data_IF_561899013464
#
_entry.id   IF_561899013464
#
_cell.length_a   1.000
_cell.length_b   1.000
_cell.length_c   1.000
_cell.angle_alpha   90.00
_cell.angle_beta   90.00
_cell.angle_gamma   90.00
#
_symmetry.space_group_name_H-M   'P 1'
#
loop_
_entity.id
_entity.type
_entity.pdbx_description
1 polymer ?
#
# COMPACT_ATOMS: atom_id res chain seq x y z
N UNK A 1 -2.46 7.34 7.62
CA UNK A 1 -1.96 8.70 7.71
C UNK A 1 -0.62 8.74 7.23
N UNK A 2 0.13 9.25 6.10
CA UNK A 2 2.08 9.63 5.74
C UNK A 2 2.17 10.83 6.35
N UNK A 3 3.34 11.17 6.23
CA UNK A 3 3.79 12.39 6.26
C UNK A 3 3.57 13.21 4.79
N UNK A 4 4.02 14.14 4.85
CA UNK A 4 3.86 14.99 3.57
C UNK A 4 4.54 14.64 2.41
N UNK A 5 4.52 15.00 1.37
CA UNK A 5 5.46 14.15 0.49
C UNK A 5 5.62 14.56 -1.42
N UNK A 6 6.60 15.42 -1.50
CA UNK A 6 6.62 16.54 -2.65
C UNK A 6 6.07 16.02 -3.79
N UNK A 7 5.84 14.54 -3.93
CA UNK A 7 5.38 14.38 -5.82
C UNK A 7 4.12 14.71 -5.69
N UNK A 8 3.03 14.49 -4.37
CA UNK A 8 1.49 14.75 -4.21
C UNK A 8 1.68 16.34 -3.99
N UNK A 9 2.19 16.76 -3.16
CA UNK A 9 2.76 18.51 -3.54
C UNK A 9 2.44 19.29 -4.49
N UNK A 10 3.24 18.49 -5.24
CA UNK A 10 3.77 19.31 -6.88
C UNK A 10 1.80 19.20 -7.51
N UNK A 11 1.03 17.62 -7.76
CA UNK A 11 0.26 17.59 -8.51
C UNK A 11 -0.75 18.36 -7.69
N UNK A 12 -1.44 18.88 -6.15
CA UNK A 12 -2.19 19.76 -5.91
C UNK A 12 -1.33 20.87 -6.09
N UNK A 13 -0.35 21.71 -6.29
CA UNK A 13 0.20 22.95 -6.85
C UNK A 13 0.11 22.87 -8.61
N UNK A 14 -0.11 22.21 -9.24
CA UNK A 14 -0.27 21.39 -10.80
C UNK A 14 -1.34 22.11 -11.23
N UNK A 15 -1.99 21.16 -9.94
CA UNK A 15 -4.02 21.41 -10.14
C UNK A 15 -4.54 22.76 -9.68
N UNK A 16 -4.19 23.48 -8.97
CA UNK A 16 -4.13 24.49 -8.25
C UNK A 16 -3.49 25.78 -9.63
N UNK A 17 -3.05 25.41 -9.90
CA UNK A 17 -2.28 26.34 -10.94
C UNK A 17 -2.83 26.51 -12.31
N UNK A 18 -3.33 25.45 -13.03
CA UNK A 18 -4.00 24.93 -14.31
C UNK A 18 -5.53 25.27 -13.91
N UNK A 19 -6.09 25.02 -12.82
CA UNK A 19 -7.02 25.82 -12.85
C UNK A 19 -7.00 26.88 -12.20
N UNK A 20 -6.05 27.69 -12.24
CA UNK A 20 -6.33 29.43 -11.44
C UNK A 20 -7.07 29.17 -10.56
N UNK A 21 -7.08 28.84 -9.09
CA UNK A 21 -7.36 28.31 -8.55
C UNK A 21 -6.89 28.53 -7.25
N UNK A 22 -7.31 29.03 -5.75
CA UNK A 22 -6.17 29.28 -4.46
C UNK A 22 -5.64 28.34 -3.33
N UNK A 23 -7.26 26.43 -3.89
CA UNK A 23 -6.84 25.72 -3.18
C UNK A 23 -7.49 24.53 -3.90
N UNK A 24 -6.20 23.52 -3.72
CA UNK A 24 -5.84 22.16 -4.28
C UNK A 24 -5.95 21.31 -2.93
N UNK A 25 -6.49 20.17 -3.41
CA UNK A 25 -6.46 18.97 -1.96
C UNK A 25 -6.17 17.75 -2.89
N UNK A 26 -5.22 16.69 -2.41
CA UNK A 26 -5.55 15.26 -2.65
C UNK A 26 -6.27 14.55 -1.49
N UNK A 27 -7.27 14.32 -1.59
CA UNK A 27 -8.06 13.65 -0.08
C UNK A 27 -8.44 12.16 0.03
N UNK A 28 -8.65 11.86 0.76
CA UNK A 28 -8.69 10.43 1.39
C UNK A 28 -9.98 10.21 1.99
N UNK A 29 -10.91 9.48 1.89
CA UNK A 29 -12.31 9.61 3.01
C UNK A 29 -11.83 7.90 3.35
N UNK A 30 -11.91 8.07 4.78
CA UNK A 30 -12.09 7.24 5.87
C UNK A 30 -13.11 6.75 6.68
N UNK A 31 -13.72 5.90 6.98
CA UNK A 31 -15.18 5.38 7.82
C UNK A 31 -15.52 6.87 8.74
N UNK A 32 -14.37 7.38 8.85
CA UNK A 32 -14.81 8.63 10.23
C UNK A 32 -14.56 9.85 9.88
N UNK A 33 -13.21 10.28 8.72
CA UNK A 33 -13.33 11.53 8.52
C UNK A 33 -12.46 11.64 6.93
N UNK A 34 -12.61 12.56 6.98
CA UNK A 34 -11.85 12.88 5.43
C UNK A 34 -9.80 12.98 5.54
N UNK A 35 -9.35 12.35 5.05
CA UNK A 35 -7.61 12.88 5.31
C UNK A 35 -7.07 13.86 4.12
N UNK A 36 -6.43 14.50 4.36
CA UNK A 36 -5.45 15.07 3.19
C UNK A 36 -4.18 15.00 3.20
N UNK A 37 -4.10 13.92 1.98
CA UNK A 37 -2.86 13.60 1.87
C UNK A 37 -1.81 14.33 1.31
N UNK A 38 -2.17 15.22 0.41
CA UNK A 38 -1.74 16.56 0.14
C UNK A 38 -2.25 17.87 -0.18
N UNK A 39 -1.99 19.35 0.36
CA UNK A 39 -3.18 20.46 0.02
C UNK A 39 -2.36 21.34 0.09
N UNK A 40 -3.18 22.71 -0.89
CA UNK A 40 -2.42 23.93 -0.72
C UNK A 40 -3.88 24.77 -0.61
N UNK A 41 -3.53 26.05 -0.02
CA UNK A 41 -4.64 27.03 0.30
C UNK A 41 -5.88 26.70 1.74
N UNK A 42 -5.48 25.52 2.53
CA UNK A 42 -5.87 24.75 3.64
C UNK A 42 -4.54 25.10 5.06
N UNK A 43 -5.49 25.01 5.78
CA UNK A 43 -4.96 25.07 7.07
C UNK A 43 -4.96 23.65 7.93
N UNK A 44 -6.00 22.75 7.53
CA UNK A 44 -6.08 21.40 8.75
C UNK A 44 -5.68 20.36 7.71
N UNK A 45 -5.25 19.33 8.11
CA UNK A 45 -4.49 18.05 7.25
C UNK A 45 -6.29 16.89 7.22
N UNK A 46 -7.16 17.15 7.93
CA UNK A 46 -8.47 16.52 8.34
C UNK A 46 -9.68 17.74 8.19
N UNK A 47 -10.60 16.77 7.87
CA UNK A 47 -12.11 17.20 8.31
C UNK A 47 -13.11 16.12 8.35
N UNK A 48 -14.44 16.14 9.41
CA UNK A 48 -15.52 15.46 9.42
C UNK A 48 -16.10 15.18 8.14
N UNK A 49 -16.55 13.80 8.17
CA UNK A 49 -17.42 13.68 6.67
C UNK A 49 -18.54 14.34 6.75
N UNK A 50 -19.25 15.01 7.33
CA UNK A 50 -20.66 15.23 7.43
C UNK A 50 -20.75 17.23 6.92
N UNK A 51 -19.01 17.73 6.54
CA UNK A 51 -18.96 19.04 5.92
C UNK A 51 -18.62 18.46 4.90
N UNK A 52 -17.69 17.16 4.52
CA UNK A 52 -17.19 17.21 3.33
C UNK A 52 -18.03 17.34 2.14
N UNK A 53 -17.44 18.52 1.04
CA UNK A 53 -18.00 18.30 -0.43
C UNK A 53 -17.22 16.95 -0.98
N UNK A 54 -16.72 16.13 -1.01
CA UNK A 54 -16.05 15.11 -1.75
C UNK A 54 -16.60 13.95 -1.50
N UNK A 55 -17.34 13.65 -0.25
CA UNK A 55 -18.10 12.99 -0.40
C UNK A 55 -19.52 12.21 -1.30
N UNK A 56 -19.69 13.24 -1.94
CA UNK A 56 -20.70 13.77 -3.00
C UNK A 56 -19.76 13.56 -4.47
N UNK A 57 -18.84 13.47 -4.63
CA UNK A 57 -17.43 13.38 -5.88
C UNK A 57 -17.92 11.22 -6.09
N UNK A 58 -17.65 10.85 -4.70
CA UNK A 58 -18.00 9.17 -4.83
C UNK A 58 -18.51 8.37 -5.44
N UNK A 59 -20.06 9.25 -5.23
CA UNK A 59 -20.93 8.30 -5.89
C UNK A 59 -21.15 9.01 -7.85
N UNK A 60 -20.14 9.86 -8.02
CA UNK A 60 -20.21 10.36 -9.60
C UNK A 60 -19.08 9.12 -10.61
N UNK A 61 -19.60 9.17 -11.60
CA UNK A 61 -18.81 8.82 -12.31
C UNK A 61 -17.68 9.72 -12.96
N UNK A 62 -17.76 10.45 -13.16
CA UNK A 62 -16.71 11.74 -13.49
C UNK A 62 -16.73 13.12 -12.72
N UNK A 63 -15.76 13.85 -13.14
CA UNK A 63 -15.32 15.26 -12.29
C UNK A 63 -16.73 15.86 -11.80
N UNK A 64 -16.97 15.53 -10.05
CA UNK A 64 -18.20 16.60 -9.60
C UNK A 64 -17.26 18.23 -10.21
N UNK A 65 -18.46 18.74 -10.72
CA UNK A 65 -18.27 20.42 -10.93
C UNK A 65 -19.54 20.93 -10.42
N UNK A 66 -18.86 21.96 -9.46
CA UNK A 66 -20.04 23.08 -8.88
C UNK A 66 -19.82 24.01 -8.59
N UNK A 67 -20.46 24.88 -10.06
CA UNK A 67 -19.91 26.18 -10.25
C UNK A 67 -20.49 27.64 -9.13
N UNK A 68 -21.45 26.82 -8.34
CA UNK A 68 -21.96 27.96 -7.58
C UNK A 68 -22.21 27.43 -6.07
N UNK A 69 -21.29 26.51 -5.23
CA UNK A 69 -22.24 26.05 -3.45
C UNK A 69 -23.33 26.79 -3.30
N UNK A 70 -23.20 27.72 -3.20
CA UNK A 70 -24.98 28.64 -2.26
C UNK A 70 -25.79 28.31 -3.53
N UNK A 71 -25.68 27.90 -4.71
CA UNK A 71 -27.09 27.50 -6.13
C UNK A 71 -27.37 25.93 -6.04
N UNK A 72 -26.29 25.31 -5.32
CA UNK A 72 -26.42 23.97 -5.35
C UNK A 72 -27.26 23.54 -3.80
N UNK A 73 -28.60 22.75 -4.11
CA UNK A 73 -29.18 22.49 -2.52
C UNK A 73 -28.30 21.51 -1.95
N UNK A 74 -27.53 20.32 -2.57
CA UNK A 74 -26.71 19.78 -1.84
C UNK A 74 -25.59 20.74 -0.68
N UNK A 75 -25.46 21.70 -0.85
CA UNK A 75 -24.26 22.23 -0.14
C UNK A 75 -24.69 23.91 0.33
N UNK A 76 -26.03 24.16 0.10
CA UNK A 76 -26.61 25.63 0.21
C UNK A 76 -26.12 25.82 1.30
N UNK A 77 -26.52 24.90 2.83
CA UNK A 77 -26.36 24.63 3.97
C UNK A 77 -25.39 24.52 4.71
N UNK A 78 -24.01 23.90 3.83
CA UNK A 78 -22.72 23.16 4.35
C UNK A 78 -22.35 24.18 5.40
N UNK A 79 -22.07 23.83 6.11
CA UNK A 79 -21.12 25.16 7.05
C UNK A 79 -19.79 25.81 6.38
N UNK A 80 -18.43 24.90 5.22
CA UNK A 80 -17.98 25.58 4.26
C UNK A 80 -18.21 26.37 3.53
N UNK A 81 -19.65 26.53 3.44
CA UNK A 81 -20.47 27.31 2.38
C UNK A 81 -21.12 28.68 3.04
N UNK A 82 -21.28 28.83 3.89
CA UNK A 82 -22.10 29.66 4.69
C UNK A 82 -21.69 30.51 5.61
N UNK A 83 -20.13 29.99 6.11
CA UNK A 83 -19.04 30.58 6.21
C UNK A 83 -19.14 32.43 5.41
N UNK A 84 -18.47 32.55 6.57
CA UNK A 84 -18.07 34.26 5.31
C UNK A 84 -17.46 34.33 4.66
N UNK A 85 -16.48 33.87 4.63
CA UNK A 85 -15.46 33.66 4.07
C UNK A 85 -15.78 32.06 2.98
N UNK A 86 -16.73 31.88 2.99
CA UNK A 86 -16.76 30.29 2.75
C UNK A 86 -16.93 29.84 1.06
N UNK A 87 -16.74 28.88 0.79
CA UNK A 87 -16.60 28.15 -0.64
C UNK A 87 -17.67 28.57 -1.59
N UNK A 88 -16.93 28.53 -2.47
CA UNK A 88 -18.34 29.01 -4.14
C UNK A 88 -18.17 28.45 -5.13
N UNK A 89 -16.84 27.74 -5.43
CA UNK A 89 -16.31 26.75 -6.33
C UNK A 89 -16.05 25.53 -6.15
N UNK A 90 -16.03 24.54 -6.87
CA UNK A 90 -15.82 22.80 -6.28
C UNK A 90 -15.72 22.45 -7.56
N UNK A 91 -14.81 21.78 -7.65
CA UNK A 91 -14.18 20.34 -9.05
C UNK A 91 -13.46 19.41 -8.39
N UNK A 92 -13.86 18.16 -8.29
CA UNK A 92 -12.93 17.17 -7.70
C UNK A 92 -12.85 15.87 -8.82
N UNK A 93 -12.21 15.23 -9.42
CA UNK A 93 -11.63 13.92 -9.74
C UNK A 93 -11.57 13.03 -8.87
N UNK A 94 -12.09 11.64 -9.44
CA UNK A 94 -12.08 10.68 -8.23
C UNK A 94 -10.59 9.54 -8.33
N UNK A 95 -10.16 10.12 -7.18
CA UNK A 95 -9.07 8.73 -7.03
C UNK A 95 -9.69 7.22 -7.09
N UNK A 96 -9.31 6.15 -7.64
CA UNK A 96 -9.83 4.96 -8.48
C UNK A 96 -8.87 3.75 -7.79
N UNK A 97 -8.92 3.04 -6.56
CA UNK A 97 -8.00 1.89 -7.24
C UNK A 97 -8.23 1.09 -8.46
N UNK A 98 -7.17 0.19 -8.52
CA UNK A 98 -7.39 -0.64 -9.77
C UNK A 98 -8.04 -1.26 -10.32
N UNK A 99 -8.93 -1.62 -9.36
CA UNK A 99 -10.30 -2.14 -8.91
C UNK A 99 -11.30 -1.63 -9.71
N UNK A 100 -11.18 -0.14 -9.28
CA UNK A 100 -12.30 1.26 -10.07
C UNK A 100 -13.09 1.38 -8.25
N UNK A 101 -12.51 1.39 -7.41
CA UNK A 101 -13.29 1.40 -6.02
C UNK A 101 -12.89 3.04 -6.04
N UNK A 102 -13.68 4.00 -5.77
CA UNK A 102 -13.78 5.20 -5.23
C UNK A 102 -12.53 5.24 -4.12
N UNK A 103 -11.59 5.76 -3.59
CA UNK A 103 -11.45 6.11 -2.12
C UNK A 103 -11.18 7.46 -2.00
N UNK A 104 -11.29 8.71 -2.68
CA UNK A 104 -10.88 10.06 -2.57
C UNK A 104 -10.57 10.92 -4.02
N UNK A 105 -10.68 11.99 -3.61
CA UNK A 105 -10.81 13.13 -4.44
C UNK A 105 -9.35 13.92 -4.57
N UNK A 106 -8.98 13.97 -5.94
CA UNK A 106 -8.18 15.23 -6.31
C UNK A 106 -8.82 16.13 -6.91
N UNK A 107 -8.99 17.44 -5.92
CA UNK A 107 -10.23 18.52 -6.26
C UNK A 107 -9.40 19.76 -5.42
N UNK A 108 -10.39 20.85 -6.30
CA UNK A 108 -10.06 22.17 -6.62
C UNK A 108 -11.18 22.99 -6.33
N UNK A 109 -10.86 24.16 -5.53
CA UNK A 109 -12.23 24.97 -4.92
C UNK A 109 -11.47 26.21 -4.77
N UNK A 110 -12.28 27.23 -5.01
CA UNK A 110 -12.37 28.68 -4.78
C UNK A 110 -13.82 29.44 -3.18
N UNK A 111 -13.15 30.73 -3.20
CA UNK A 111 -13.92 31.18 -2.22
C UNK A 111 -14.62 32.46 -3.45
N UNK A 112 -14.68 31.95 -4.69
CA UNK A 112 -15.48 32.91 -6.01
C UNK A 112 -15.93 32.10 -6.86
N UNK A 113 -17.18 31.96 -7.22
CA UNK A 113 -17.72 31.48 -8.06
C UNK A 113 -17.37 31.56 -8.92
N UNK A 114 -17.86 30.15 -10.05
CA UNK A 114 -17.27 30.31 -11.53
C UNK A 114 -17.98 29.51 -12.38
N UNK A 115 -19.33 30.47 -12.73
CA UNK A 115 -20.76 30.33 -13.50
C UNK A 115 -20.02 29.34 -14.79
N UNK A 116 -19.23 29.78 -15.30
CA UNK A 116 -18.52 28.81 -16.64
C UNK A 116 -18.10 27.21 -16.00
N UNK A 117 -17.99 27.10 -14.85
CA UNK A 117 -17.25 25.65 -14.39
C UNK A 117 -16.05 25.50 -14.93
N UNK A 118 -15.69 24.40 -15.29
CA UNK A 118 -14.43 24.02 -15.70
C UNK A 118 -14.42 24.05 -17.39
N UNK A 119 -13.81 23.99 -18.28
CA UNK A 119 -13.19 23.61 -19.92
C UNK A 119 -13.13 21.97 -20.09
N UNK A 120 -13.46 21.05 -20.65
CA UNK A 120 -12.92 20.06 -21.26
C UNK A 120 -11.44 19.48 -20.66
N UNK A 121 -10.53 20.63 -21.28
CA UNK A 121 -9.23 20.57 -20.88
C UNK A 121 -8.66 20.63 -19.93
N UNK A 122 -9.45 21.55 -18.57
CA UNK A 122 -9.56 21.33 -17.34
C UNK A 122 -9.83 20.21 -16.74
N UNK A 123 -11.18 19.74 -17.59
CA UNK A 123 -11.70 18.14 -16.89
C UNK A 123 -10.67 17.18 -17.14
N UNK A 124 -10.42 17.24 -18.16
CA UNK A 124 -9.18 16.13 -18.67
C UNK A 124 -7.84 15.91 -17.97
N UNK A 125 -7.54 17.47 -17.49
CA UNK A 125 -6.37 17.39 -16.45
C UNK A 125 -6.15 17.37 -15.52
N UNK A 126 -7.74 17.39 -14.69
CA UNK A 126 -8.02 16.77 -12.99
C UNK A 126 -8.07 15.44 -13.31
N UNK A 127 -8.50 14.52 -14.16
CA UNK A 127 -8.25 13.52 -14.04
C UNK A 127 -7.11 12.71 -14.07
N UNK A 128 -6.44 13.08 -15.56
CA UNK A 128 -4.84 12.87 -15.58
C UNK A 128 -4.25 13.16 -14.43
N UNK A 129 -4.37 14.10 -13.20
CA UNK A 129 -3.71 13.91 -12.05
C UNK A 129 -3.86 13.23 -11.08
N UNK A 130 -5.60 13.09 -10.71
CA UNK A 130 -5.96 12.13 -9.88
C UNK A 130 -5.50 10.65 -10.31
N UNK A 131 -5.57 9.98 -11.54
CA UNK A 131 -4.83 9.10 -11.97
C UNK A 131 -3.48 8.59 -11.61
N UNK A 132 -2.82 10.09 -11.85
CA UNK A 132 -1.12 9.84 -11.49
C UNK A 132 -1.05 10.12 -9.41
N UNK A 133 -2.03 10.85 -8.72
CA UNK A 133 -2.00 10.35 -7.70
C UNK A 133 -2.49 9.15 -7.27
N UNK A 134 -3.16 8.51 -7.85
CA UNK A 134 -3.56 7.08 -7.65
C UNK A 134 -2.59 6.03 -7.90
N UNK A 135 -1.53 5.94 -9.00
CA UNK A 135 -0.54 5.34 -9.73
C UNK A 135 0.29 5.29 -8.38
N UNK A 136 0.61 6.82 -7.74
CA UNK A 136 2.22 6.96 -7.43
C UNK A 136 1.38 6.41 -5.56
N UNK A 137 0.50 6.42 -5.43
CA UNK A 137 -0.31 6.00 -4.20
C UNK A 137 -0.09 4.26 -4.11
N UNK A 138 -0.36 3.50 -4.82
CA UNK A 138 -0.53 2.22 -5.05
C UNK A 138 1.15 1.48 -5.90
N UNK A 139 1.89 2.48 -6.50
CA UNK A 139 3.46 2.25 -5.96
C UNK A 139 4.15 1.88 -4.63
N UNK A 140 3.59 2.48 -3.69
CA UNK A 140 4.64 2.63 -2.61
C UNK A 140 3.62 1.93 -1.77
N UNK A 141 2.23 1.01 -2.01
CA UNK A 141 1.75 -0.07 -1.19
C UNK A 141 2.41 -0.82 -1.68
N UNK A 142 2.88 -0.84 -2.77
CA UNK A 142 3.55 -2.12 -3.37
C UNK A 142 5.25 -2.17 -3.12
N UNK A 143 6.08 -1.56 -2.46
CA UNK A 143 7.16 -1.33 -1.61
C UNK A 143 7.14 -1.57 -0.47
N UNK A 144 5.98 -0.90 0.23
CA UNK A 144 6.21 -1.30 1.79
C UNK A 144 5.56 -2.70 2.05
N UNK A 145 4.83 -3.24 0.95
CA UNK A 145 4.70 -4.88 0.96
C UNK A 145 5.63 -5.66 0.89
N UNK A 146 6.52 -5.11 -0.13
CA UNK A 146 7.56 -6.31 -0.39
C UNK A 146 8.70 -5.94 0.37
N UNK A 147 9.33 -4.90 1.02
CA UNK A 147 9.72 -4.65 2.33
C UNK A 147 9.65 -5.35 3.37
N UNK A 148 7.97 -5.07 3.97
CA UNK A 148 7.54 -6.28 5.08
C UNK A 148 7.77 -7.66 4.86
N UNK A 149 7.70 -7.83 3.27
CA UNK A 149 7.92 -9.59 3.01
C UNK A 149 9.10 -9.72 3.29
N UNK A 150 9.99 -8.97 2.48
CA UNK A 150 11.89 -9.07 3.24
C UNK A 150 12.21 -9.52 4.19
N UNK A 151 11.89 -8.35 5.30
CA UNK A 151 11.99 -8.31 6.85
C UNK A 151 11.47 -9.83 7.08
N UNK A 152 10.37 -9.98 6.83
CA UNK A 152 9.72 -11.23 7.79
C UNK A 152 10.38 -12.21 7.59
N UNK A 153 10.93 -12.51 5.90
CA UNK A 153 11.72 -14.05 5.32
C UNK A 153 12.91 -13.56 6.22
N UNK A 154 13.86 -12.70 5.87
CA UNK A 154 14.85 -12.39 6.85
C UNK A 154 14.30 -12.75 8.40
N UNK A 155 13.58 -12.41 9.20
CA UNK A 155 13.68 -13.05 10.54
C UNK A 155 13.67 -14.10 10.73
N UNK A 156 12.71 -15.32 9.82
CA UNK A 156 12.22 -16.74 9.62
C UNK A 156 14.00 -17.12 9.47
N UNK A 157 14.52 -16.61 8.69
CA UNK A 157 16.18 -17.08 8.13
C UNK A 157 17.21 -16.98 9.37
N UNK A 158 16.73 -15.82 10.18
CA UNK A 158 17.49 -15.78 11.56
C UNK A 158 16.93 -16.68 12.67
N UNK A 159 15.87 -17.09 13.04
CA UNK A 159 15.65 -17.82 13.94
C UNK A 159 15.83 -18.66 13.58
N UNK A 160 15.58 -19.54 12.68
CA UNK A 160 15.55 -20.65 12.14
C UNK A 160 17.10 -21.44 12.25
N UNK A 161 18.38 -20.81 12.60
CA UNK A 161 19.71 -21.76 13.08
C UNK A 161 19.74 -21.57 14.72
N UNK A 162 18.70 -20.74 15.43
CA UNK A 162 18.93 -20.11 16.97
C UNK A 162 17.79 -21.55 17.25
N UNK A 163 16.94 -21.89 16.78
CA UNK A 163 16.55 -23.08 17.23
C UNK A 163 16.92 -24.44 17.51
N UNK A 164 17.82 -24.49 15.91
CA UNK A 164 18.44 -25.70 16.47
C UNK A 164 19.70 -25.98 16.90
N UNK A 165 20.42 -24.41 17.26
CA UNK A 165 21.36 -24.18 18.73
C UNK A 165 20.48 -24.53 20.11
N UNK A 166 19.54 -24.31 20.35
CA UNK A 166 19.15 -24.27 21.59
C UNK A 166 18.47 -25.58 21.56
N UNK A 167 18.22 -26.40 20.82
CA UNK A 167 17.70 -27.81 21.52
C UNK A 167 18.78 -28.81 21.11
N UNK A 168 20.39 -28.57 20.86
CA UNK A 168 21.03 -29.01 20.41
C UNK A 168 20.71 -30.25 19.42
N UNK A 169 19.97 -30.02 18.57
CA UNK A 169 19.42 -31.20 17.61
C UNK A 169 19.93 -30.88 16.38
N UNK A 170 20.41 -32.28 15.60
CA UNK A 170 20.87 -31.56 14.01
C UNK A 170 19.71 -32.06 13.12
N UNK A 171 19.57 -30.65 12.48
CA UNK A 171 18.31 -29.91 11.57
C UNK A 171 19.07 -30.62 10.10
N UNK A 172 18.38 -31.17 10.21
CA UNK A 172 18.76 -31.35 7.76
C UNK A 172 17.59 -31.22 7.26
N UNK A 173 17.74 -30.62 5.86
CA UNK A 173 16.85 -30.36 4.70
C UNK A 173 17.56 -31.09 4.02
N UNK A 174 16.40 -31.63 2.97
CA UNK A 174 17.09 -32.74 1.98
C UNK A 174 16.04 -32.06 0.63
N UNK A 175 16.28 -31.56 -0.17
CA UNK A 175 16.12 -31.53 -1.41
C UNK A 175 16.16 -32.73 -2.51
N UNK A 176 14.56 -33.41 -2.10
CA UNK A 176 14.36 -34.87 -2.91
C UNK A 176 14.39 -34.77 -4.67
N UNK A 177 14.59 -33.61 -5.17
CA UNK A 177 14.63 -33.23 -6.58
C UNK A 177 16.12 -33.27 -7.34
N UNK A 178 16.85 -32.61 -6.15
CA UNK A 178 18.38 -32.67 -6.18
C UNK A 178 19.56 -33.81 -5.69
N UNK A 179 18.93 -34.45 -4.84
CA UNK A 179 18.90 -35.25 -3.64
C UNK A 179 19.99 -34.71 -2.72
N UNK A 180 19.85 -33.18 -2.65
CA UNK A 180 21.12 -32.54 -2.07
C UNK A 180 20.49 -32.39 0.12
N UNK A 181 21.49 -32.49 0.46
CA UNK A 181 21.40 -32.59 1.95
C UNK A 181 21.86 -32.10 2.69
N UNK A 182 21.61 -30.38 3.43
CA UNK A 182 21.95 -29.66 4.39
C UNK A 182 21.87 -29.99 5.23
N UNK A 183 22.46 -29.45 6.54
CA UNK A 183 22.98 -30.04 7.87
C UNK A 183 23.36 -28.99 8.77
N UNK A 184 22.57 -28.93 9.76
CA UNK A 184 22.60 -27.65 10.84
C UNK A 184 24.39 -27.55 11.67
N UNK A 185 24.79 -26.97 12.38
CA UNK A 185 26.21 -27.45 13.25
C UNK A 185 26.37 -28.30 14.11
N UNK A 186 24.74 -28.88 14.48
CA UNK A 186 24.41 -29.49 15.63
C UNK A 186 24.91 -30.87 15.47
N UNK A 187 25.28 -31.34 13.84
CA UNK A 187 25.87 -32.87 13.24
C UNK A 187 26.82 -33.11 13.58
N UNK A 188 27.83 -31.87 13.54
CA UNK A 188 29.01 -32.42 14.47
C UNK A 188 28.99 -32.30 15.94
N UNK A 189 28.20 -31.45 16.40
CA UNK A 189 28.22 -31.86 18.42
C UNK A 189 27.33 -32.90 19.13
N UNK A 190 26.44 -33.14 18.05
CA UNK A 190 25.50 -34.37 18.46
C UNK A 190 26.47 -35.83 18.03
N UNK A 191 26.41 -35.76 16.91
CA UNK A 191 26.72 -37.06 16.59
C UNK A 191 28.08 -37.37 16.09
N UNK A 192 29.11 -36.32 16.12
CA UNK A 192 30.25 -36.20 16.19
C UNK A 192 31.07 -36.51 14.80
N UNK A 193 30.39 -36.05 13.38
CA UNK A 193 30.73 -35.95 12.10
C UNK A 193 31.18 -34.74 11.71
N UNK A 194 32.02 -34.50 11.03
CA UNK A 194 32.93 -33.47 10.31
C UNK A 194 32.14 -32.79 9.21
N UNK A 195 31.67 -31.81 9.09
CA UNK A 195 30.78 -31.54 8.23
C UNK A 195 31.81 -30.99 6.68
N UNK A 196 32.86 -31.23 6.87
CA UNK A 196 33.91 -31.25 5.53
C UNK A 196 33.68 -32.81 5.57
N UNK A 197 33.68 -33.66 5.80
CA UNK A 197 33.88 -35.13 5.67
C UNK A 197 32.51 -35.97 5.29
N UNK A 198 31.18 -34.77 5.47
CA UNK A 198 29.81 -35.23 5.39
C UNK A 198 29.44 -35.12 3.72
N UNK A 199 29.17 -36.19 3.07
CA UNK A 199 28.29 -36.02 1.72
C UNK A 199 27.01 -35.66 1.68
N UNK A 200 27.00 -34.49 0.73
CA UNK A 200 25.56 -34.01 1.19
C UNK A 200 24.18 -34.51 0.38
N UNK A 201 24.29 -36.00 0.81
CA UNK A 201 23.30 -36.23 -0.48
C UNK A 201 22.46 -37.21 0.88
N UNK A 202 21.41 -38.19 0.22
CA UNK A 202 20.46 -38.94 1.01
C UNK A 202 21.17 -40.15 0.93
N UNK A 203 21.48 -40.49 0.15
CA UNK A 203 22.47 -42.01 0.58
C UNK A 203 23.30 -41.99 1.40
N UNK A 204 24.10 -40.73 1.43
CA UNK A 204 25.05 -40.68 2.61
C UNK A 204 24.46 -40.94 4.08
N UNK A 205 23.21 -40.26 4.38
CA UNK A 205 22.60 -40.05 5.26
C UNK A 205 21.75 -41.53 5.54
N UNK A 206 21.22 -41.89 4.56
CA UNK A 206 20.61 -43.06 4.65
C UNK A 206 21.91 -44.05 5.28
N UNK A 207 23.12 -44.29 4.62
CA UNK A 207 23.97 -45.36 4.99
C UNK A 207 24.42 -45.56 6.59
N UNK A 208 24.21 -43.80 6.94
CA UNK A 208 24.10 -43.87 8.52
C UNK A 208 23.16 -43.90 9.98
N UNK A 209 22.20 -44.33 9.08
CA UNK A 209 21.17 -44.90 9.99
C UNK A 209 21.12 -46.01 10.45
N UNK A 210 20.94 -46.76 11.65
CA UNK A 210 20.83 -48.12 12.09
C UNK A 210 20.87 -49.15 10.86
N UNK A 211 21.28 -49.81 11.09
CA UNK A 211 20.88 -51.25 9.99
C UNK A 211 19.64 -51.48 9.76
N UNK A 212 18.51 -51.71 11.09
CA UNK A 212 17.26 -52.26 11.81
C UNK A 212 16.25 -50.96 10.78
N UNK A 213 16.47 -50.06 10.49
CA UNK A 213 15.64 -48.85 10.22
C UNK A 213 16.13 -47.95 9.00
N UNK A 214 17.01 -48.48 8.39
CA UNK A 214 17.36 -47.96 7.31
C UNK A 214 15.86 -48.20 5.87
N UNK A 215 15.36 -49.52 5.59
CA UNK A 215 13.86 -49.43 4.98
C UNK A 215 13.29 -49.28 5.19
N UNK A 216 12.91 -48.85 6.59
CA UNK A 216 11.70 -48.52 6.85
C UNK A 216 11.86 -46.38 6.81
N UNK A 217 12.77 -45.84 6.93
CA UNK A 217 12.94 -44.58 6.80
C UNK A 217 13.07 -44.26 5.54
N UNK A 218 14.06 -45.02 4.73
CA UNK A 218 13.92 -44.97 2.92
C UNK A 218 12.63 -45.06 2.42
N UNK A 219 11.30 -46.48 2.71
CA UNK A 219 10.22 -46.13 2.41
C UNK A 219 9.57 -44.75 2.64
N UNK A 220 9.76 -44.71 3.99
CA UNK A 220 8.58 -43.40 4.41
C UNK A 220 8.88 -42.12 3.77
N UNK A 221 10.60 -41.92 3.51
CA UNK A 221 10.68 -41.10 2.36
C UNK A 221 9.86 -40.75 1.14
N UNK A 222 10.59 -41.60 0.58
CA UNK A 222 9.98 -41.69 -1.19
C UNK A 222 8.29 -42.25 -0.75
N UNK A 223 7.32 -41.95 -0.06
CA UNK A 223 5.79 -41.82 0.12
C UNK A 223 6.13 -40.78 0.76
N UNK A 224 6.28 -39.72 0.70
CA UNK A 224 5.93 -38.49 1.50
C UNK A 224 5.93 -36.84 0.37
#
# INVERSE_FOLDING_TARGET
>A
DTPAEPDFDDLVLLAAQALDVPIAVINLIASDRQWFKAQIGLAAREMPLEVSICTHALSQDDVLVVPDTRLDDRFADNPLVTADDGLRFYAGALLRTPEGIPIGTLCVLDRKPRPGGITDQQRHLLNLLARQATTQMELRRIVALTDRRADDLRSIEERYPLAGRATNDAIWDWDLGTDHVEWNEALERAYGFDQAEVEPSGAWWIAHIHPDDQDRIATAIHDA
#
